data_IF_725397660802
#
_entry.id   IF_725397660802
#
_cell.length_a   1.000
_cell.length_b   1.000
_cell.length_c   1.000
_cell.angle_alpha   90.00
_cell.angle_beta   90.00
_cell.angle_gamma   90.00
#
_symmetry.space_group_name_H-M   'P 1'
#
loop_
_entity.id
_entity.type
_entity.pdbx_description
1 polymer ?
#
# COMPACT_ATOMS: atom_id res chain seq x y z
N UNK A 1 -28.41 -20.76 -2.46
CA UNK A 1 -29.08 -21.20 -0.88
C UNK A 1 -28.20 -23.06 -0.90
N UNK A 2 -28.24 -23.52 -0.08
CA UNK A 2 -27.78 -24.49 0.61
C UNK A 2 -28.01 -25.41 1.87
N UNK A 3 -28.45 -25.96 1.74
CA UNK A 3 -29.53 -27.15 3.45
C UNK A 3 -28.32 -28.39 3.40
N UNK A 4 -27.06 -27.81 4.40
CA UNK A 4 -26.25 -28.26 5.01
C UNK A 4 -26.92 -29.58 5.63
N UNK A 5 -26.69 -30.47 5.60
CA UNK A 5 -26.92 -31.89 6.31
C UNK A 5 -26.45 -32.13 7.47
N UNK A 6 -25.14 -31.83 7.44
CA UNK A 6 -23.63 -32.13 8.76
C UNK A 6 -23.47 -31.01 8.51
N UNK A 7 -23.47 -29.87 9.10
CA UNK A 7 -23.00 -28.78 9.23
C UNK A 7 -21.96 -28.72 10.40
N UNK A 8 -21.46 -29.34 11.43
CA UNK A 8 -20.30 -29.89 12.20
C UNK A 8 -19.40 -30.48 11.90
N UNK A 9 -19.39 -31.28 10.17
CA UNK A 9 -17.97 -31.72 9.75
C UNK A 9 -17.35 -30.78 9.51
N UNK A 10 -16.08 -31.13 10.43
CA UNK A 10 -14.96 -30.10 10.12
C UNK A 10 -13.97 -31.03 10.08
N UNK A 11 -13.50 -30.37 8.60
CA UNK A 11 -12.37 -31.33 7.94
C UNK A 11 -11.07 -30.68 8.78
N UNK A 12 -10.67 -30.07 9.65
CA UNK A 12 -10.08 -29.06 9.95
C UNK A 12 -9.60 -29.40 11.58
N UNK A 13 -8.34 -29.27 11.92
CA UNK A 13 -8.09 -29.12 13.97
C UNK A 13 -8.67 -28.13 14.51
N UNK A 14 -9.12 -27.18 13.53
CA UNK A 14 -9.51 -25.43 14.26
C UNK A 14 -10.88 -25.84 15.56
N UNK A 15 -11.20 -25.53 16.30
CA UNK A 15 -12.38 -26.01 16.90
C UNK A 15 -13.30 -24.78 16.10
N UNK A 16 -14.65 -25.51 15.87
CA UNK A 16 -15.90 -24.99 15.03
C UNK A 16 -16.87 -24.47 16.15
N UNK A 17 -17.20 -23.45 15.69
CA UNK A 17 -18.88 -23.04 17.20
C UNK A 17 -19.89 -23.50 16.25
N UNK A 18 -21.26 -23.27 16.64
CA UNK A 18 -22.29 -23.77 15.67
C UNK A 18 -22.54 -23.32 14.45
N UNK A 19 -22.65 -23.83 13.76
CA UNK A 19 -22.78 -23.62 12.10
C UNK A 19 -24.19 -24.11 11.27
N UNK A 20 -24.99 -22.78 11.01
CA UNK A 20 -26.48 -22.84 10.81
C UNK A 20 -26.90 -24.21 9.18
N UNK A 21 -28.12 -24.85 9.55
CA UNK A 21 -27.58 -25.62 8.94
C UNK A 21 -28.47 -24.84 7.32
N UNK A 22 -29.40 -24.32 7.56
CA UNK A 22 -29.39 -23.04 6.27
C UNK A 22 -28.51 -21.95 5.81
N UNK A 23 -27.74 -22.14 4.61
CA UNK A 23 -26.61 -21.76 4.26
C UNK A 23 -26.83 -20.46 3.07
N UNK A 24 -26.13 -19.47 2.78
CA UNK A 24 -26.00 -19.11 1.71
C UNK A 24 -25.16 -18.27 1.18
N UNK A 25 -24.81 -17.65 0.10
CA UNK A 25 -24.52 -17.03 -0.80
C UNK A 25 -24.71 -15.67 -1.27
N UNK A 26 -24.39 -14.76 -1.35
CA UNK A 26 -25.08 -13.97 -2.60
C UNK A 26 -23.91 -12.74 -2.57
N UNK A 27 -23.50 -12.95 -3.89
CA UNK A 27 -22.42 -12.44 -4.74
C UNK A 27 -23.15 -11.19 -5.67
N UNK A 28 -22.28 -10.47 -6.19
CA UNK A 28 -22.21 -9.49 -6.89
C UNK A 28 -21.16 -8.77 -7.21
N UNK A 29 -20.66 -8.94 -8.84
CA UNK A 29 -19.47 -8.40 -9.15
C UNK A 29 -19.74 -7.79 -10.49
N UNK A 30 -19.59 -6.50 -10.80
CA UNK A 30 -20.09 -5.68 -12.00
C UNK A 30 -18.75 -4.44 -12.19
N UNK A 31 -18.32 -4.54 -13.20
CA UNK A 31 -17.73 -3.55 -13.68
C UNK A 31 -18.80 -3.00 -15.02
N UNK A 32 -18.74 -1.42 -14.65
CA UNK A 32 -19.64 -0.90 -15.74
C UNK A 32 -18.87 0.59 -16.36
N UNK A 33 -18.77 0.58 -17.24
CA UNK A 33 -18.18 2.11 -18.06
C UNK A 33 -19.07 2.60 -17.95
N UNK A 34 -19.54 4.03 -17.53
CA UNK A 34 -20.32 5.22 -17.35
C UNK A 34 -20.58 5.59 -18.98
N UNK A 35 -18.81 5.95 -19.06
CA UNK A 35 -18.78 7.22 -20.28
C UNK A 35 -16.96 6.28 -20.68
N UNK A 36 -16.41 6.98 -21.35
CA UNK A 36 -15.26 6.77 -21.79
C UNK A 36 -14.10 7.12 -20.68
N UNK A 37 -14.48 7.95 -19.87
CA UNK A 37 -13.69 8.40 -18.86
C UNK A 37 -14.33 8.18 -17.64
N UNK A 38 -15.99 7.58 -17.25
CA UNK A 38 -15.69 7.52 -15.96
C UNK A 38 -16.56 5.80 -16.08
N UNK A 39 -15.87 5.14 -14.77
CA UNK A 39 -16.12 3.65 -14.37
C UNK A 39 -16.63 3.25 -13.23
N UNK A 40 -17.76 2.19 -12.69
CA UNK A 40 -18.27 1.86 -11.31
C UNK A 40 -17.39 0.33 -11.37
N UNK A 41 -17.26 0.05 -10.35
CA UNK A 41 -16.85 -1.27 -9.63
C UNK A 41 -17.94 -1.89 -8.68
N UNK A 42 -18.38 -3.01 -8.65
CA UNK A 42 -19.51 -3.30 -7.38
C UNK A 42 -18.55 -4.74 -7.43
N UNK A 43 -18.37 -5.40 -6.20
CA UNK A 43 -17.85 -6.43 -6.08
C UNK A 43 -18.00 -6.91 -4.50
N UNK A 44 -19.20 -7.15 -4.18
CA UNK A 44 -19.80 -7.57 -2.79
C UNK A 44 -20.87 -8.66 -2.44
N UNK A 45 -19.93 -9.59 -1.67
CA UNK A 45 -20.20 -11.42 -1.48
C UNK A 45 -21.36 -11.22 -0.04
N UNK A 46 -22.05 -11.24 -0.12
CA UNK A 46 -22.67 -11.65 1.84
C UNK A 46 -23.05 -13.05 1.87
N UNK A 47 -22.30 -13.69 2.79
CA UNK A 47 -22.35 -15.21 3.41
C UNK A 47 -23.10 -15.52 4.88
N UNK A 48 -23.47 -15.96 5.02
CA UNK A 48 -24.26 -17.03 6.52
C UNK A 48 -23.71 -16.88 7.51
N UNK A 49 -22.17 -17.33 7.17
CA UNK A 49 -21.34 -17.74 8.31
C UNK A 49 -19.78 -17.87 7.69
N UNK A 50 -18.95 -17.77 9.18
CA UNK A 50 -17.13 -17.67 7.96
C UNK A 50 -16.90 -19.20 7.61
N UNK A 51 -17.76 -20.02 7.50
CA UNK A 51 -17.19 -21.11 6.91
C UNK A 51 -17.40 -21.71 5.82
N UNK A 52 -18.46 -20.87 5.20
CA UNK A 52 -19.24 -21.33 3.65
C UNK A 52 -18.26 -21.45 2.83
N UNK A 53 -16.93 -20.46 2.67
CA UNK A 53 -16.22 -20.66 1.51
C UNK A 53 -15.10 -21.78 1.53
N UNK A 54 -14.79 -22.17 2.76
CA UNK A 54 -14.15 -23.29 3.06
C UNK A 54 -14.63 -24.85 3.01
N UNK A 55 -16.06 -24.96 3.32
CA UNK A 55 -16.74 -25.91 3.15
C UNK A 55 -17.28 -26.29 1.52
N UNK A 56 -17.84 -25.53 1.10
CA UNK A 56 -18.61 -25.71 -0.40
C UNK A 56 -17.91 -25.19 -1.75
N UNK A 57 -16.86 -24.29 -1.54
CA UNK A 57 -16.17 -22.99 -2.24
C UNK A 57 -14.68 -23.30 -2.25
N UNK A 58 -13.66 -24.44 -1.78
CA UNK A 58 -12.61 -24.83 -1.36
C UNK A 58 -11.65 -24.41 -2.39
N UNK A 59 -11.87 -24.38 -3.83
CA UNK A 59 -10.89 -23.50 -4.69
C UNK A 59 -11.03 -21.81 -4.83
N UNK A 60 -12.00 -21.28 -4.64
CA UNK A 60 -11.89 -19.67 -4.44
C UNK A 60 -11.49 -19.63 -2.69
N UNK A 61 -11.97 -20.72 -1.92
CA UNK A 61 -11.20 -20.02 -0.64
C UNK A 61 -9.85 -19.92 -0.41
N UNK A 62 -9.10 -20.95 -1.08
CA UNK A 62 -7.64 -20.82 -0.93
C UNK A 62 -6.91 -19.36 -1.90
N UNK A 63 -7.82 -18.77 -2.40
CA UNK A 63 -7.18 -17.75 -2.79
C UNK A 63 -8.25 -16.10 -2.72
N UNK A 64 -9.07 -16.49 -1.68
CA UNK A 64 -10.07 -14.99 -1.07
C UNK A 64 -10.85 -16.16 0.10
N UNK A 65 -10.27 -16.32 0.98
CA UNK A 65 -10.95 -16.77 2.08
C UNK A 65 -11.93 -15.73 2.67
N UNK A 66 -11.74 -14.53 2.68
CA UNK A 66 -12.57 -13.64 3.26
C UNK A 66 -12.68 -12.55 2.08
N UNK A 67 -13.80 -12.85 1.64
CA UNK A 67 -14.22 -11.42 0.69
C UNK A 67 -14.73 -10.63 1.04
N UNK A 68 -13.80 -9.37 0.13
CA UNK A 68 -14.79 -7.94 0.81
C UNK A 68 -15.92 -7.75 -0.23
N UNK A 69 -16.13 -6.31 0.18
CA UNK A 69 -17.27 -5.58 -0.25
C UNK A 69 -17.22 -4.06 -0.29
N UNK A 70 -17.44 -3.94 -1.78
CA UNK A 70 -16.15 -2.50 -2.13
C UNK A 70 -17.32 -2.41 -2.81
N UNK A 71 -17.60 -1.08 -3.47
CA UNK A 71 -18.27 -0.03 -4.31
C UNK A 71 -17.38 1.04 -4.48
N UNK A 72 -17.09 1.32 -5.87
CA UNK A 72 -16.34 2.09 -6.19
C UNK A 72 -16.84 2.81 -7.62
N UNK A 73 -16.55 4.08 -7.70
CA UNK A 73 -16.87 4.82 -8.75
C UNK A 73 -15.89 6.12 -8.95
N UNK A 74 -14.73 5.85 -10.46
CA UNK A 74 -13.95 6.63 -10.91
C UNK A 74 -14.20 7.44 -11.94
N UNK A 75 -13.69 8.74 -11.73
CA UNK A 75 -13.49 9.51 -13.14
C UNK A 75 -11.96 9.63 -13.55
N UNK A 76 -11.82 9.55 -14.64
CA UNK A 76 -10.14 9.64 -15.42
C UNK A 76 -10.27 10.72 -16.01
N UNK A 77 -9.00 11.35 -16.00
CA UNK A 77 -8.84 12.47 -16.66
C UNK A 77 -7.54 12.72 -17.11
N UNK A 78 -6.67 13.36 -18.01
CA UNK A 78 -5.46 13.33 -18.46
C UNK A 78 -4.31 14.11 -17.12
N UNK A 79 -5.06 14.63 -16.51
CA UNK A 79 -4.63 15.32 -14.92
C UNK A 79 -4.80 14.93 -13.89
N UNK A 80 -5.72 14.70 -13.54
CA UNK A 80 -6.03 13.69 -12.53
C UNK A 80 -7.11 12.58 -12.63
N UNK A 81 -7.30 11.86 -11.15
CA UNK A 81 -8.17 10.95 -11.27
C UNK A 81 -8.59 11.17 -9.63
N UNK A 82 -10.62 10.97 -9.75
CA UNK A 82 -11.52 11.33 -8.65
C UNK A 82 -12.15 9.95 -8.54
N UNK A 83 -12.04 9.66 -7.53
CA UNK A 83 -12.18 8.24 -6.46
C UNK A 83 -12.89 8.42 -5.71
N UNK A 84 -15.07 7.22 -5.91
CA UNK A 84 -15.12 7.66 -4.87
C UNK A 84 -15.18 6.06 -4.00
N UNK A 85 -15.03 5.60 -3.26
CA UNK A 85 -15.55 4.25 -2.66
C UNK A 85 -15.78 3.78 -1.17
N UNK A 86 -16.89 3.08 -1.65
CA UNK A 86 -17.53 2.65 -0.21
C UNK A 86 -17.43 1.51 0.27
N UNK A 87 -15.94 1.29 1.21
CA UNK A 87 -15.60 -0.10 1.55
C UNK A 87 -16.56 -0.74 3.00
N UNK A 88 -17.28 -1.76 3.18
CA UNK A 88 -18.22 -2.25 4.25
C UNK A 88 -18.24 -3.22 4.36
N UNK A 89 -18.27 -3.77 5.94
CA UNK A 89 -17.95 -4.60 6.43
C UNK A 89 -19.52 -5.80 6.46
N UNK A 90 -19.77 -5.93 5.43
CA UNK A 90 -20.82 -7.22 4.90
C UNK A 90 -21.00 -8.20 5.94
N UNK A 91 -19.83 -9.11 6.25
CA UNK A 91 -19.91 -9.90 6.81
C UNK A 91 -19.29 -9.72 8.33
N UNK A 92 -20.25 -9.28 9.46
CA UNK A 92 -19.91 -9.24 10.79
C UNK A 92 -18.79 -10.03 11.68
N UNK A 93 -18.44 -11.29 10.84
CA UNK A 93 -17.65 -12.56 11.05
C UNK A 93 -16.73 -12.25 11.13
N UNK A 94 -16.03 -11.39 10.04
CA UNK A 94 -14.98 -11.36 9.93
C UNK A 94 -14.41 -9.93 10.07
N UNK A 95 -13.23 -9.46 10.29
CA UNK A 95 -12.32 -8.45 10.78
C UNK A 95 -12.70 -7.64 9.55
N UNK A 96 -13.16 -5.88 9.26
CA UNK A 96 -12.58 -5.14 8.18
C UNK A 96 -12.10 -4.27 8.49
N UNK A 97 -11.97 -2.84 7.62
CA UNK A 97 -11.32 -1.51 8.03
C UNK A 97 -12.92 -1.22 6.92
N UNK A 98 -13.52 -0.57 7.12
CA UNK A 98 -15.08 -0.08 6.57
C UNK A 98 -14.59 1.54 6.28
N UNK A 99 -14.58 1.89 4.82
CA UNK A 99 -14.36 3.43 4.61
C UNK A 99 -16.02 3.55 4.04
N UNK A 100 -16.69 4.13 4.66
CA UNK A 100 -17.70 4.85 4.35
C UNK A 100 -18.23 6.46 4.75
N UNK A 101 -17.90 7.04 4.05
CA UNK A 101 -17.40 6.81 2.73
C UNK A 101 -16.13 7.28 2.29
N UNK A 102 -15.31 6.96 1.30
CA UNK A 102 -13.68 7.54 0.89
C UNK A 102 -13.57 8.33 -0.13
N UNK A 103 -13.28 9.39 -0.33
CA UNK A 103 -13.13 10.22 -1.96
C UNK A 103 -12.17 10.60 -1.71
N UNK A 104 -11.43 10.10 -2.92
CA UNK A 104 -9.90 10.58 -3.19
C UNK A 104 -9.42 11.59 -4.49
N UNK A 105 -8.67 12.69 -4.07
CA UNK A 105 -9.14 13.19 -5.97
C UNK A 105 -6.92 13.06 -5.92
N UNK A 106 -6.09 12.41 -6.96
CA UNK A 106 -4.66 11.86 -7.40
C UNK A 106 -5.12 13.24 -8.23
N UNK A 107 -4.07 13.96 -8.22
CA UNK A 107 -3.36 15.10 -9.40
C UNK A 107 -1.90 14.43 -10.05
N UNK A 108 -2.27 14.19 -11.24
CA UNK A 108 -1.07 13.36 -12.10
C UNK A 108 0.21 14.41 -12.09
N UNK A 109 1.07 13.94 -11.92
CA UNK A 109 2.38 14.63 -12.31
C UNK A 109 2.71 15.58 -13.77
N UNK A 110 2.65 16.88 -13.78
CA UNK A 110 2.33 17.64 -14.93
C UNK A 110 3.49 18.65 -14.08
N UNK A 111 3.85 19.16 -15.75
CA UNK A 111 4.22 21.04 -15.64
C UNK A 111 3.94 21.82 -15.00
N UNK A 112 4.50 22.40 -14.21
CA UNK A 112 3.86 23.85 -13.70
C UNK A 112 4.50 24.84 -14.86
N UNK A 113 3.15 25.52 -15.48
CA UNK A 113 3.33 26.63 -16.34
C UNK A 113 4.19 26.28 -17.48
N UNK A 114 4.39 25.37 -17.72
CA UNK A 114 5.37 24.52 -19.11
C UNK A 114 6.45 25.11 -18.52
N UNK A 115 7.24 25.18 -17.56
CA UNK A 115 8.34 25.14 -17.04
C UNK A 115 8.73 23.84 -16.67
N UNK A 116 9.92 23.48 -16.41
CA UNK A 116 10.60 22.48 -15.70
C UNK A 116 10.56 21.48 -14.63
N UNK A 117 9.74 22.33 -13.52
CA UNK A 117 9.30 21.69 -11.96
C UNK A 117 8.05 21.06 -12.52
N UNK A 118 8.03 20.33 -11.84
CA UNK A 118 6.58 19.11 -12.18
C UNK A 118 6.06 19.41 -10.59
N UNK A 119 4.59 18.98 -10.90
CA UNK A 119 3.37 19.37 -9.84
C UNK A 119 2.63 17.75 -9.32
N UNK A 120 2.65 17.28 -8.27
CA UNK A 120 2.09 16.17 -8.20
C UNK A 120 1.27 16.16 -6.65
N UNK A 121 -0.10 15.62 -6.50
CA UNK A 121 -0.50 15.35 -5.34
C UNK A 121 -1.65 14.72 -5.04
N UNK A 122 -2.12 14.60 -3.86
CA UNK A 122 -3.14 13.71 -3.60
C UNK A 122 -4.09 14.50 -2.52
N UNK A 123 -5.41 14.15 -2.69
CA UNK A 123 -6.51 14.51 -1.69
C UNK A 123 -7.29 14.07 -1.05
N UNK A 124 -7.58 13.62 -0.14
CA UNK A 124 -8.88 12.61 0.31
C UNK A 124 -9.30 12.85 1.87
N UNK A 125 -10.80 12.61 1.82
CA UNK A 125 -11.53 12.14 2.77
C UNK A 125 -11.98 10.74 2.80
N UNK A 126 -11.88 10.45 4.61
CA UNK A 126 -12.75 8.89 4.53
C UNK A 126 -13.16 9.05 6.30
N UNK A 127 -13.86 8.54 5.92
CA UNK A 127 -14.72 8.17 7.21
C UNK A 127 -14.83 6.58 7.63
N UNK A 128 -13.61 6.37 8.16
CA UNK A 128 -13.05 5.25 9.01
C UNK A 128 -13.25 4.23 9.77
N UNK A 129 -13.94 3.24 9.90
CA UNK A 129 -13.98 1.85 11.16
C UNK A 129 -13.27 1.02 11.13
N UNK A 130 -12.49 0.50 12.47
CA UNK A 130 -12.05 -0.75 12.56
C UNK A 130 -13.06 -1.66 13.01
N UNK A 131 -13.40 -2.52 12.66
CA UNK A 131 -14.61 -3.20 12.68
C UNK A 131 -14.15 -4.70 12.86
N UNK A 132 -14.16 -5.34 14.45
CA UNK A 132 -13.83 -6.67 14.77
C UNK A 132 -14.82 -7.52 14.27
N UNK A 133 -14.53 -9.07 14.34
CA UNK A 133 -15.67 -9.82 14.61
C UNK A 133 -16.91 -10.18 15.58
N UNK A 134 -17.86 -9.73 15.60
CA UNK A 134 -19.16 -9.97 16.73
C UNK A 134 -18.65 -11.27 17.75
N UNK A 135 -18.57 -11.01 19.02
CA UNK A 135 -18.40 -11.79 20.09
C UNK A 135 -16.49 -11.75 20.43
N UNK A 136 -15.75 -10.67 19.41
CA UNK A 136 -14.60 -10.61 19.50
C UNK A 136 -13.79 -10.10 20.74
N UNK A 137 -12.85 -9.94 21.17
CA UNK A 137 -12.04 -9.37 22.39
C UNK A 137 -11.45 -8.05 22.29
N UNK A 138 -11.60 -7.91 20.92
CA UNK A 138 -10.94 -6.72 20.79
C UNK A 138 -11.85 -5.50 20.40
N UNK A 139 -11.95 -4.06 20.64
CA UNK A 139 -12.46 -3.13 20.26
C UNK A 139 -12.48 -2.65 19.17
N UNK A 140 -14.07 -2.33 18.35
CA UNK A 140 -13.64 -1.41 17.32
C UNK A 140 -13.82 0.18 17.59
N UNK A 141 -13.12 0.44 16.35
CA UNK A 141 -13.00 2.18 17.01
C UNK A 141 -13.02 2.86 15.50
N UNK A 142 -13.71 4.07 15.20
CA UNK A 142 -13.47 4.94 14.25
C UNK A 142 -13.03 6.33 14.69
N UNK A 143 -12.81 6.89 12.81
CA UNK A 143 -12.35 8.73 13.21
C UNK A 143 -12.65 8.65 11.46
N UNK A 144 -12.85 10.03 11.50
CA UNK A 144 -12.93 10.85 10.03
C UNK A 144 -11.43 11.26 10.21
N UNK A 145 -10.79 10.48 8.23
CA UNK A 145 -9.70 11.45 7.96
C UNK A 145 -9.99 12.50 6.93
N UNK A 146 -8.65 13.52 7.12
CA UNK A 146 -8.73 14.76 5.76
C UNK A 146 -7.28 14.21 5.50
N UNK A 147 -6.95 13.72 4.84
CA UNK A 147 -5.12 14.01 3.85
C UNK A 147 -5.56 14.99 2.48
N UNK A 148 -4.00 15.49 2.96
CA UNK A 148 -3.70 15.99 1.75
C UNK A 148 -1.83 15.95 1.17
N UNK A 149 -1.53 15.76 0.28
CA UNK A 149 0.32 15.64 -0.07
C UNK A 149 0.14 16.41 -1.33
N UNK A 150 1.31 16.95 -1.19
CA UNK A 150 1.74 17.69 -2.58
C UNK A 150 3.30 17.69 -2.15
N UNK A 151 3.66 17.63 -3.69
CA UNK A 151 5.29 17.43 -3.96
C UNK A 151 5.43 17.94 -5.63
N UNK A 152 6.45 18.47 -5.13
CA UNK A 152 7.06 19.39 -6.46
C UNK A 152 8.49 19.13 -7.58
N UNK A 153 8.45 17.90 -8.36
CA UNK A 153 10.00 17.32 -8.87
C UNK A 153 10.54 18.70 -9.76
N UNK A 154 12.15 18.50 -9.79
CA UNK A 154 12.53 19.00 -11.05
C UNK A 154 13.42 18.02 -11.54
N UNK A 155 13.03 17.61 -12.63
CA UNK A 155 13.72 16.41 -13.51
C UNK A 155 14.54 16.88 -14.12
N UNK A 156 16.00 17.12 -14.25
CA UNK A 156 16.92 17.25 -15.33
C UNK A 156 18.28 16.57 -15.76
N UNK A 157 18.38 16.53 -16.55
CA UNK A 157 19.96 15.78 -16.78
C UNK A 157 21.15 16.46 -17.35
N UNK A 158 22.02 16.51 -16.68
CA UNK A 158 23.61 17.19 -16.42
C UNK A 158 24.47 16.48 -17.09
N UNK A 159 25.17 17.25 -18.08
CA UNK A 159 26.58 16.81 -18.74
C UNK A 159 25.92 15.74 -19.71
N UNK A 160 24.96 15.76 -20.53
CA UNK A 160 24.41 14.80 -20.91
C UNK A 160 24.04 13.86 -20.89
N UNK A 161 24.29 12.83 -19.68
CA UNK A 161 24.39 11.69 -19.06
C UNK A 161 23.98 11.33 -17.59
N UNK A 162 23.95 12.51 -16.88
CA UNK A 162 24.11 12.22 -15.28
C UNK A 162 22.09 12.80 -15.46
N UNK A 163 21.12 12.03 -14.89
CA UNK A 163 19.73 12.16 -14.85
C UNK A 163 19.75 12.64 -12.88
N UNK A 164 19.07 13.60 -12.66
CA UNK A 164 18.95 14.14 -11.30
C UNK A 164 17.79 14.55 -11.26
N UNK A 165 16.52 13.63 -9.79
CA UNK A 165 15.41 14.37 -9.62
C UNK A 165 15.40 14.38 -8.38
N UNK A 166 15.73 16.10 -8.00
CA UNK A 166 15.06 16.51 -6.29
C UNK A 166 13.93 16.90 -6.82
N UNK A 167 13.34 16.41 -5.15
CA UNK A 167 11.75 16.08 -4.72
C UNK A 167 11.54 17.16 -3.57
N UNK A 168 10.90 17.50 -3.32
CA UNK A 168 10.29 18.23 -2.01
C UNK A 168 8.63 18.31 -1.90
N UNK A 169 8.16 17.53 -0.62
CA UNK A 169 6.84 17.46 -0.79
C UNK A 169 6.81 17.87 1.00
N UNK A 170 5.17 17.82 0.92
CA UNK A 170 4.72 18.37 2.38
C UNK A 170 2.99 17.20 2.28
N UNK A 171 2.62 16.82 3.75
CA UNK A 171 1.41 15.94 3.85
C UNK A 171 0.99 16.63 5.04
N UNK A 172 -0.14 16.86 5.12
CA UNK A 172 -1.16 17.42 6.02
C UNK A 172 -2.13 16.34 6.18
N UNK A 173 -2.07 15.45 7.52
CA UNK A 173 -3.33 14.69 7.67
C UNK A 173 -3.89 14.97 8.87
N UNK A 174 -5.56 15.26 9.05
CA UNK A 174 -6.34 15.58 10.25
C UNK A 174 -7.18 14.78 10.71
N UNK A 175 -7.17 14.30 11.80
CA UNK A 175 -8.04 13.22 12.23
C UNK A 175 -8.86 13.53 12.97
N UNK A 176 -10.14 13.31 13.14
CA UNK A 176 -11.14 13.51 14.13
C UNK A 176 -11.06 13.18 15.70
N UNK A 177 -10.53 12.09 15.49
CA UNK A 177 -9.82 10.91 16.95
C UNK A 177 -8.76 10.44 16.92
N UNK A 178 -8.38 10.53 17.98
CA UNK A 178 -6.46 9.58 18.22
C UNK A 178 -6.76 8.51 19.18
N UNK A 179 -6.02 8.45 19.92
CA UNK A 179 -5.38 7.65 21.15
C UNK A 179 -4.85 8.29 22.49
N UNK A 180 -5.36 8.38 23.36
CA UNK A 180 -4.48 8.75 24.45
C UNK A 180 -3.68 8.13 25.25
N UNK A 181 -2.37 8.56 24.71
CA UNK A 181 -1.27 7.60 25.00
C UNK A 181 -1.25 8.09 26.94
N UNK A 182 -1.14 9.18 27.29
CA UNK A 182 -0.74 8.80 28.32
C UNK A 182 -1.85 7.88 29.66
N UNK A 183 -3.04 7.38 29.24
CA UNK A 183 -3.83 6.43 29.60
C UNK A 183 -4.19 5.29 29.29
N UNK A 184 -3.29 5.10 27.89
CA UNK A 184 -3.22 3.52 26.87
C UNK A 184 -1.94 2.74 27.70
N UNK A 185 -2.15 1.57 27.97
CA UNK A 185 -1.01 1.27 28.58
C UNK A 185 -0.07 0.01 27.34
N UNK A 186 1.34 0.39 27.34
CA UNK A 186 2.55 0.04 26.31
C UNK A 186 3.11 -1.39 26.82
N UNK A 187 2.95 -1.92 25.78
CA UNK A 187 3.36 -2.78 25.59
C UNK A 187 4.56 -2.60 23.99
N UNK A 188 5.62 -2.84 23.87
CA UNK A 188 6.47 -2.62 22.22
C UNK A 188 6.33 -3.88 22.10
N UNK A 189 6.00 -3.55 20.53
CA UNK A 189 6.09 -5.18 19.74
C UNK A 189 7.82 -5.64 20.47
N UNK A 190 7.64 -6.96 20.45
CA UNK A 190 8.24 -7.79 20.38
C UNK A 190 8.80 -8.44 19.35
N UNK A 191 8.29 -7.92 18.15
CA UNK A 191 8.64 -8.30 16.99
C UNK A 191 9.70 -6.99 16.04
N UNK A 192 10.83 -7.70 15.72
CA UNK A 192 11.80 -6.58 15.12
C UNK A 192 11.62 -6.28 13.78
N UNK A 193 10.79 -6.45 12.83
CA UNK A 193 9.90 -6.22 12.01
C UNK A 193 9.23 -5.41 11.63
N UNK A 194 8.31 -4.95 13.13
CA UNK A 194 7.54 -4.46 13.29
C UNK A 194 7.77 -2.90 14.18
N UNK A 195 7.90 -1.87 13.50
CA UNK A 195 8.07 -0.57 13.98
C UNK A 195 7.37 -0.10 15.93
N UNK A 196 8.23 0.07 16.26
CA UNK A 196 8.00 0.13 17.91
C UNK A 196 6.60 0.91 18.45
N UNK A 197 6.51 2.10 17.46
CA UNK A 197 5.24 3.04 17.88
C UNK A 197 3.73 2.45 17.49
N UNK A 198 3.87 1.42 16.57
CA UNK A 198 2.72 0.76 16.42
C UNK A 198 2.05 -0.06 17.77
N UNK A 199 1.29 0.29 17.84
CA UNK A 199 0.53 -0.06 19.32
C UNK A 199 -0.63 -1.60 18.75
N UNK A 200 -0.75 -2.32 19.69
CA UNK A 200 -1.74 -3.25 19.84
C UNK A 200 -2.96 -2.94 19.59
N UNK A 201 -4.19 -4.05 18.89
CA UNK A 201 -5.10 -3.57 19.00
C UNK A 201 -6.09 -3.31 20.39
N UNK A 202 -6.85 -2.62 20.66
CA UNK A 202 -7.85 -2.04 21.73
C UNK A 202 -8.21 -3.51 22.01
N UNK A 203 -8.85 -3.93 23.61
CA UNK A 203 -9.53 -4.78 23.60
C UNK A 203 -10.54 -4.83 25.15
N UNK A 204 -11.70 -5.27 24.80
CA UNK A 204 -12.82 -5.03 25.61
C UNK A 204 -12.34 -4.75 27.47
N UNK A 205 -11.18 -5.26 27.46
CA UNK A 205 -10.48 -5.33 28.96
C UNK A 205 -9.26 -4.12 28.88
N UNK A 206 -8.67 -3.67 27.94
CA UNK A 206 -8.19 -2.88 27.81
C UNK A 206 -8.60 -1.50 26.65
N UNK A 207 -9.66 -1.01 26.71
CA UNK A 207 -10.16 -0.09 25.95
C UNK A 207 -9.44 0.81 25.40
N UNK A 208 -9.71 1.63 24.07
CA UNK A 208 -9.55 2.52 23.35
C UNK A 208 -9.98 4.05 24.37
N UNK A 209 -8.88 4.51 24.88
CA UNK A 209 -9.37 6.28 25.39
C UNK A 209 -9.09 7.09 24.21
N UNK A 210 -10.23 7.37 24.04
CA UNK A 210 -9.62 8.48 22.65
C UNK A 210 -9.19 9.94 23.07
N UNK A 211 -7.92 10.65 22.31
CA UNK A 211 -7.44 11.68 22.62
C UNK A 211 -8.04 12.97 22.35
N UNK A 212 -9.35 12.56 21.72
CA UNK A 212 -9.76 14.04 20.36
C UNK A 212 -8.84 14.02 19.41
N UNK A 213 -9.04 14.80 18.39
CA UNK A 213 -8.84 15.44 16.90
C UNK A 213 -7.20 15.96 17.16
N UNK A 214 -6.19 15.41 16.03
CA UNK A 214 -5.21 15.92 15.72
C UNK A 214 -5.05 16.49 14.36
N UNK A 215 -3.88 16.98 14.05
CA UNK A 215 -3.01 17.51 12.74
C UNK A 215 -2.08 17.23 13.29
N UNK A 216 -1.74 16.41 11.95
CA UNK A 216 -0.72 15.59 11.45
C UNK A 216 0.00 16.20 10.49
N UNK A 217 1.34 17.07 10.49
CA UNK A 217 2.78 17.51 9.40
C UNK A 217 3.58 17.00 9.13
N UNK A 218 3.23 16.45 7.84
CA UNK A 218 4.98 15.62 7.38
C UNK A 218 5.46 16.14 6.21
N UNK A 219 6.79 16.42 6.36
CA UNK A 219 8.09 16.75 5.47
C UNK A 219 8.42 16.06 4.68
N UNK A 220 8.96 15.50 3.58
CA UNK A 220 9.71 15.25 2.64
C UNK A 220 10.29 15.92 1.71
N UNK A 221 11.79 15.01 1.95
CA UNK A 221 12.91 15.96 0.33
C UNK A 221 13.51 14.28 0.25
N UNK A 222 13.87 14.52 -1.21
CA UNK A 222 14.55 13.00 -1.80
C UNK A 222 15.45 13.85 -3.05
N UNK A 223 16.08 13.02 -3.33
CA UNK A 223 16.66 13.21 -4.90
C UNK A 223 17.44 11.70 -5.62
N UNK A 224 16.61 11.59 -6.37
CA UNK A 224 16.93 10.10 -7.39
C UNK A 224 18.46 10.98 -8.42
N UNK A 225 19.05 9.71 -8.36
CA UNK A 225 20.12 10.06 -9.80
C UNK A 225 20.64 9.05 -10.14
N UNK A 226 20.82 8.99 -11.37
CA UNK A 226 20.96 7.49 -12.89
C UNK A 226 21.91 8.07 -13.46
N UNK A 227 22.79 7.20 -14.54
CA UNK A 227 23.17 7.19 -15.06
C UNK A 227 23.10 5.72 -16.13
N UNK A 228 23.91 5.92 -17.41
CA UNK A 228 23.84 4.63 -18.19
C UNK A 228 25.14 4.85 -18.65
N UNK A 229 25.84 3.16 -18.30
CA UNK A 229 26.68 2.76 -19.48
C UNK A 229 26.94 1.85 -20.23
N UNK A 230 27.01 2.05 -21.42
CA UNK A 230 26.58 0.43 -22.13
C UNK A 230 27.95 -0.15 -22.76
N UNK A 231 27.96 -1.55 -23.31
CA UNK A 231 28.91 -2.01 -23.91
C UNK A 231 28.16 -2.86 -25.07
N UNK A 232 28.59 -3.05 -26.50
CA UNK A 232 27.73 -3.97 -27.21
C UNK A 232 29.09 -5.10 -27.52
N UNK A 233 28.71 -5.76 -27.76
CA UNK A 233 29.60 -7.23 -28.73
C UNK A 233 28.64 -7.78 -29.67
N UNK A 234 29.07 -7.41 -31.02
CA UNK A 234 28.45 -7.82 -31.90
C UNK A 234 28.59 -9.32 -32.19
N UNK A 235 30.44 -9.70 -32.00
CA UNK A 235 30.90 -11.40 -31.98
C UNK A 235 29.69 -12.63 -30.96
N UNK A 236 28.96 -12.00 -30.22
CA UNK A 236 28.56 -12.91 -29.07
C UNK A 236 26.99 -13.58 -29.66
N UNK A 237 27.49 -15.18 -29.85
CA UNK A 237 26.16 -15.47 -30.49
C UNK A 237 26.46 -16.96 -29.79
N UNK A 238 24.99 -17.54 -29.76
CA UNK A 238 25.00 -18.66 -29.06
C UNK A 238 23.70 -18.94 -29.43
N UNK A 239 23.27 -20.16 -30.40
CA UNK A 239 22.20 -20.87 -30.39
C UNK A 239 21.63 -21.64 -29.51
N UNK A 240 22.48 -22.00 -28.82
CA UNK A 240 21.63 -22.63 -27.26
C UNK A 240 20.90 -21.63 -26.25
N UNK A 241 21.71 -20.23 -26.25
CA UNK A 241 20.84 -19.44 -25.55
C UNK A 241 20.24 -18.21 -26.14
N UNK A 242 20.36 -18.37 -27.68
CA UNK A 242 19.43 -17.68 -28.79
C UNK A 242 19.76 -16.05 -29.02
N UNK A 243 21.49 -16.22 -28.10
CA UNK A 243 22.26 -14.93 -28.36
C UNK A 243 22.45 -14.36 -29.91
N UNK A 244 22.12 -13.34 -30.19
CA UNK A 244 22.68 -12.95 -31.62
C UNK A 244 23.14 -11.32 -31.43
N UNK A 245 24.80 -11.25 -30.88
CA UNK A 245 25.03 -9.90 -30.45
C UNK A 245 25.12 -9.73 -28.83
N UNK A 246 25.63 -9.14 -28.07
CA UNK A 246 24.93 -8.64 -27.00
C UNK A 246 25.45 -7.32 -26.55
N UNK A 247 24.14 -6.58 -26.30
CA UNK A 247 24.14 -5.12 -25.14
C UNK A 247 24.09 -5.10 -24.24
N UNK A 248 25.00 -4.78 -23.39
CA UNK A 248 25.38 -4.87 -21.66
C UNK A 248 25.11 -3.14 -22.17
N UNK A 249 23.83 -3.22 -20.72
CA UNK A 249 23.47 -1.84 -20.30
C UNK A 249 23.75 -2.04 -18.66
N UNK A 250 24.83 -0.85 -18.14
CA UNK A 250 24.61 -0.57 -17.19
C UNK A 250 24.21 0.61 -16.39
N UNK A 251 22.91 0.31 -15.37
CA UNK A 251 22.39 1.47 -15.27
C UNK A 251 22.94 1.56 -13.43
N UNK A 252 23.92 2.50 -13.09
CA UNK A 252 24.15 2.73 -11.70
C UNK A 252 22.83 3.71 -11.24
N UNK A 253 22.41 4.16 -10.23
CA UNK A 253 21.02 4.76 -9.20
C UNK A 253 21.60 4.76 -8.16
N UNK A 254 21.09 5.68 -7.74
CA UNK A 254 20.63 6.57 -5.86
C UNK A 254 19.29 6.93 -5.69
N UNK A 255 19.03 6.52 -4.56
CA UNK A 255 17.94 7.46 -4.34
C UNK A 255 17.91 7.74 -2.39
N UNK A 256 18.00 9.01 -2.85
CA UNK A 256 18.01 9.50 -1.40
C UNK A 256 17.16 10.00 -0.87
N UNK A 257 16.52 9.05 0.07
CA UNK A 257 14.78 10.08 1.13
C UNK A 257 14.92 10.39 2.50
N UNK A 258 14.35 11.96 2.40
CA UNK A 258 14.22 12.68 4.15
C UNK A 258 13.03 12.44 4.46
N UNK A 259 12.37 12.23 5.55
CA UNK A 259 10.97 12.26 5.86
C UNK A 259 10.85 12.82 7.77
N UNK A 260 10.35 13.73 7.84
CA UNK A 260 10.46 14.29 8.63
C UNK A 260 8.49 14.44 9.63
N UNK A 261 8.51 14.09 10.69
CA UNK A 261 7.08 14.09 11.25
C UNK A 261 7.38 14.98 12.15
N UNK A 262 6.64 16.22 12.66
CA UNK A 262 6.79 16.88 13.72
C UNK A 262 5.89 17.58 13.98
N UNK A 263 4.95 16.18 14.13
CA UNK A 263 3.48 16.18 14.36
C UNK A 263 3.33 15.44 15.63
N UNK A 264 1.72 15.31 15.99
CA UNK A 264 1.77 14.34 17.42
C UNK A 264 2.05 12.71 17.02
N UNK A 265 2.87 11.90 18.28
CA UNK A 265 3.78 11.18 17.97
C UNK A 265 2.73 9.86 17.45
N UNK A 266 3.22 9.08 16.43
CA UNK A 266 2.49 8.10 15.43
C UNK A 266 1.79 6.90 16.52
N UNK A 267 2.27 7.24 17.58
CA UNK A 267 1.77 6.07 18.65
C UNK A 267 0.35 6.45 19.13
N UNK A 268 -0.01 7.11 18.91
CA UNK A 268 -1.00 8.44 18.95
C UNK A 268 -2.28 7.67 18.15
N UNK A 269 -1.75 8.25 17.11
CA UNK A 269 -2.61 7.66 15.69
C UNK A 269 -3.37 6.29 15.30
N UNK A 270 -4.37 6.14 15.45
CA UNK A 270 -5.92 5.11 15.00
C UNK A 270 -5.35 4.49 13.08
N UNK A 271 -5.08 2.95 14.03
CA UNK A 271 -4.32 2.45 12.57
C UNK A 271 -5.30 1.69 11.54
N UNK A 272 -6.10 2.77 10.35
CA UNK A 272 -6.73 2.16 9.56
C UNK A 272 -6.09 1.52 8.06
N UNK A 273 -4.91 1.93 7.88
CA UNK A 273 -3.71 1.72 6.91
C UNK A 273 -2.34 1.02 7.28
N UNK A 274 -2.62 -0.04 8.06
CA UNK A 274 -2.01 -0.80 9.01
C UNK A 274 -0.18 -0.51 7.73
N UNK A 275 1.06 -0.53 8.53
CA UNK A 275 2.06 -1.10 8.05
C UNK A 275 2.09 -2.54 8.46
N UNK A 276 2.37 -3.40 7.13
CA UNK A 276 2.44 -4.95 7.47
C UNK A 276 3.85 -5.25 6.85
N UNK A 277 4.89 -5.92 7.43
CA UNK A 277 6.18 -6.41 7.02
C UNK A 277 5.80 -7.06 6.25
N UNK A 278 6.92 -7.16 5.24
CA UNK A 278 7.25 -7.28 4.22
C UNK A 278 8.29 -8.17 3.60
N UNK A 279 8.35 -8.92 2.80
CA UNK A 279 9.76 -9.42 2.03
C UNK A 279 9.74 -8.49 0.54
N UNK A 280 8.89 -7.48 0.42
CA UNK A 280 8.89 -6.40 -1.13
C UNK A 280 9.66 -5.63 -0.66
N UNK A 281 10.44 -5.14 -1.53
CA UNK A 281 11.03 -4.01 -1.08
C UNK A 281 10.28 -2.79 -0.92
N UNK A 282 10.67 -2.46 -0.19
CA UNK A 282 9.95 -0.73 0.74
C UNK A 282 10.04 0.57 -0.24
N UNK A 283 8.49 0.94 -0.92
CA UNK A 283 8.89 1.92 -1.34
C UNK A 283 9.34 3.44 -0.14
N UNK A 284 10.54 4.00 -0.31
CA UNK A 284 10.99 4.76 0.19
C UNK A 284 10.48 6.17 0.12
N UNK A 285 9.93 6.21 -1.16
CA UNK A 285 9.38 7.59 -1.43
C UNK A 285 7.91 7.92 -1.20
N UNK A 286 7.13 9.29 -1.56
CA UNK A 286 5.93 9.66 -1.48
C UNK A 286 5.53 9.47 -2.60
N UNK A 287 4.28 9.53 -3.42
CA UNK A 287 3.35 9.32 -2.17
C UNK A 287 3.11 7.87 -2.23
N UNK A 288 3.97 7.20 -2.68
CA UNK A 288 4.12 5.30 -3.01
C UNK A 288 4.01 4.57 -1.25
N UNK A 289 4.22 5.37 -0.46
CA UNK A 289 4.35 4.65 1.38
C UNK A 289 2.80 5.28 1.62
N UNK A 290 1.69 3.97 1.18
CA UNK A 290 0.99 4.05 1.50
C UNK A 290 0.12 4.41 2.81
N UNK A 291 1.15 3.74 3.60
CA UNK A 291 0.45 3.22 5.19
C UNK A 291 0.37 4.40 5.98
N UNK A 292 -0.34 5.40 5.72
CA UNK A 292 -0.35 6.74 6.10
C UNK A 292 -0.31 7.01 7.48
N UNK A 293 -1.17 6.15 8.01
CA UNK A 293 -1.00 5.99 9.81
C UNK A 293 -0.12 5.56 10.66
N UNK A 294 0.75 4.97 9.83
CA UNK A 294 1.77 4.66 10.01
C UNK A 294 3.18 5.51 9.57
N UNK A 295 2.90 6.43 8.87
CA UNK A 295 4.31 7.02 8.81
C UNK A 295 5.26 7.92 9.68
N UNK A 296 6.67 7.62 9.87
CA UNK A 296 7.30 7.67 10.46
C UNK A 296 8.51 9.03 9.98
N UNK A 297 9.16 9.46 10.86
CA UNK A 297 10.44 9.89 10.32
C UNK A 297 11.49 8.86 10.05
N UNK A 298 12.23 9.25 8.85
CA UNK A 298 13.24 8.54 8.50
C UNK A 298 14.00 9.34 7.77
N UNK A 299 15.50 8.60 7.63
CA UNK A 299 16.61 8.93 6.53
C UNK A 299 17.15 7.77 5.58
N UNK A 300 16.92 7.52 4.34
CA UNK A 300 17.10 5.89 3.94
C UNK A 300 18.05 6.42 2.94
N UNK A 301 19.08 6.53 2.63
CA UNK A 301 19.91 6.45 1.18
C UNK A 301 19.96 4.59 0.50
N UNK A 302 19.16 4.61 -0.44
CA UNK A 302 19.43 3.53 -1.48
C UNK A 302 20.56 3.71 -2.82
N UNK A 303 20.98 2.54 -2.60
CA UNK A 303 22.25 2.68 -3.82
C UNK A 303 21.79 1.07 -4.57
N UNK A 304 22.17 1.39 -5.81
CA UNK A 304 21.78 0.48 -6.83
C UNK A 304 22.41 0.19 -7.94
N UNK A 305 22.53 -1.17 -8.54
CA UNK A 305 22.87 -0.97 -9.94
C UNK A 305 21.95 -1.93 -10.54
N UNK A 306 21.18 -1.25 -11.78
CA UNK A 306 20.47 -2.65 -12.61
C UNK A 306 21.34 -3.06 -13.62
N UNK A 307 21.43 -3.99 -14.45
CA UNK A 307 22.11 -4.81 -15.15
C UNK A 307 21.05 -5.24 -16.22
N UNK A 308 21.24 -5.22 -17.28
CA UNK A 308 20.28 -5.57 -18.55
C UNK A 308 21.63 -5.85 -19.40
N UNK A 309 21.13 -7.20 -19.98
CA UNK A 309 21.76 -8.24 -21.33
C UNK A 309 20.38 -8.54 -22.08
N UNK A 310 20.64 -7.38 -23.13
CA UNK A 310 20.05 -7.19 -24.19
C UNK A 310 20.39 -7.98 -25.73
N UNK A 311 20.21 -8.71 -26.32
CA UNK A 311 20.43 -9.54 -27.85
C UNK A 311 18.75 -9.23 -29.00
N UNK A 312 19.84 -9.52 -29.95
CA UNK A 312 19.05 -9.21 -31.38
C UNK A 312 17.90 -10.27 -31.30
N UNK A 313 16.70 -10.16 -31.85
CA UNK A 313 15.44 -11.49 -32.39
C UNK A 313 14.55 -10.90 -33.18
N UNK A 314 14.45 -11.19 -34.20
CA UNK A 314 13.29 -10.95 -35.32
C UNK A 314 12.93 -9.45 -35.78
N UNK A 315 14.63 -8.79 -35.66
CA UNK A 315 14.82 -7.49 -36.30
C UNK A 315 14.36 -6.84 -34.76
N UNK A 316 14.44 -7.33 -33.49
CA UNK A 316 14.03 -6.59 -32.16
C UNK A 316 14.86 -6.70 -31.32
N UNK A 317 15.63 -6.01 -30.46
CA UNK A 317 16.10 -5.69 -29.58
C UNK A 317 15.22 -6.41 -28.03
N UNK A 318 15.50 -7.80 -27.45
CA UNK A 318 14.80 -7.81 -26.51
C UNK A 318 15.68 -8.44 -25.21
N UNK A 319 15.08 -7.57 -24.17
CA UNK A 319 15.81 -8.04 -22.91
C UNK A 319 15.88 -9.95 -22.71
N UNK A 320 17.29 -10.06 -22.71
CA UNK A 320 17.88 -11.26 -22.42
C UNK A 320 17.62 -12.03 -20.85
N UNK A 321 18.27 -10.92 -20.16
CA UNK A 321 18.79 -11.02 -18.42
C UNK A 321 18.56 -9.56 -18.15
N UNK A 322 17.85 -9.34 -16.98
CA UNK A 322 18.16 -7.89 -16.26
C UNK A 322 18.08 -8.67 -14.81
N UNK A 323 18.89 -7.91 -13.93
CA UNK A 323 19.33 -7.92 -12.88
C UNK A 323 19.63 -6.86 -12.27
N UNK A 324 19.31 -6.36 -11.01
CA UNK A 324 18.90 -5.54 -10.25
C UNK A 324 19.36 -5.60 -9.00
N UNK A 325 20.41 -5.13 -8.13
CA UNK A 325 20.91 -5.00 -7.39
C UNK A 325 21.04 -4.00 -6.20
N UNK A 326 20.56 -4.08 -5.30
CA UNK A 326 20.49 -2.64 -4.51
C UNK A 326 20.56 -2.70 -2.98
N UNK A 327 21.10 -1.66 -2.12
CA UNK A 327 21.07 -1.93 -0.25
C UNK A 327 20.71 -0.49 -0.29
N UNK A 328 20.49 -0.60 1.27
CA UNK A 328 19.74 0.76 1.79
C UNK A 328 20.86 0.90 2.84
N UNK A 329 21.11 2.10 2.63
CA UNK A 329 22.20 2.78 4.17
C UNK A 329 20.74 3.21 4.78
N UNK A 330 20.59 2.94 6.15
CA UNK A 330 19.56 3.36 6.86
C UNK A 330 20.59 3.87 8.67
N UNK A 331 20.25 5.37 7.64
CA UNK A 331 20.50 6.30 8.70
C UNK A 331 19.58 6.37 10.05
N UNK A 332 18.49 6.61 9.61
CA UNK A 332 17.25 6.36 10.59
C UNK A 332 16.11 5.68 9.51
N UNK A 333 15.55 4.77 10.44
CA UNK A 333 14.81 4.11 9.38
C UNK A 333 13.70 2.71 10.86
N UNK A 334 12.81 3.59 11.04
CA UNK A 334 12.09 2.84 12.60
C UNK A 334 11.51 1.49 11.87
N UNK A 335 11.10 1.24 10.34
CA UNK A 335 10.96 -0.05 10.12
C UNK A 335 11.40 -1.56 9.47
N UNK A 336 13.07 -0.51 9.70
CA UNK A 336 14.07 -1.41 9.36
C UNK A 336 15.24 -0.93 10.37
N UNK A 337 15.68 -1.70 11.99
CA UNK A 337 16.54 -1.09 12.32
C UNK A 337 18.35 -1.17 12.36
N UNK A 338 17.96 -2.19 10.81
CA UNK A 338 19.67 -2.49 10.76
C UNK A 338 19.97 -1.25 9.80
N UNK A 339 21.40 -1.32 10.10
CA UNK A 339 21.76 0.13 9.42
C UNK A 339 22.03 -0.17 7.87
N UNK A 340 22.24 -1.11 7.34
CA UNK A 340 22.07 -1.84 6.11
C UNK A 340 21.28 -2.69 5.76
N UNK A 341 20.09 -2.84 4.67
CA UNK A 341 19.66 -3.91 4.24
C UNK A 341 19.34 -4.10 2.53
#
# INVERSE_FOLDING_TARGET
YLQDQNPLLNRTALPRGAVPTGRYRLSLEDRTEFTDDIYGIIDVTKLSDSFLMQDFYQNEFRINPVPDNVVALAKTDSFYTLTGIARFQANNFFEQTERLPEVVLDIKRHALFGGPIFYEGESGFADLRREFPVGSLFESYGATRLDTFHQLLYPNTYFGWLSIVPRIGFRGTYYTETRDLGKTIFGPSSNPLVPDFLLPDPTLRKPIVFGGDTFRPVFNAGAEASFKVSRDWEDVQSRAFGLDGLLHVIQPYTNFSYVSENGPNPASILQFDRFEPSTQLRPIDFPQFTSIDSIAEWTIWRLGVRNRLETRRDDQTVTWLEVDTFFDVNFHDPYDRTPYS
#
